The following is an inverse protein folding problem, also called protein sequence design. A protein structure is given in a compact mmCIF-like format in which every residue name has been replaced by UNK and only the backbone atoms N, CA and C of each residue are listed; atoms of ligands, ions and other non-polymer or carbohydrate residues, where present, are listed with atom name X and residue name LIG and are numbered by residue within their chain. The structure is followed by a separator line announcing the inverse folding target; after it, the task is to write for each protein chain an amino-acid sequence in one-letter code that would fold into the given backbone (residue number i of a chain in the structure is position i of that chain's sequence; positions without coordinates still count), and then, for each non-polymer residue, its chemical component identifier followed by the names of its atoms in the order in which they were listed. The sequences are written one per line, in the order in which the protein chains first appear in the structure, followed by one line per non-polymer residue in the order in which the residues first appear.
data_IF_672370020310
#
_entry.id   IF_672370020310
#
_cell.length_a   1.000
_cell.length_b   1.000
_cell.length_c   1.000
_cell.angle_alpha   90.00
_cell.angle_beta   90.00
_cell.angle_gamma   90.00
#
_symmetry.space_group_name_H-M   'P 1'
#
loop_
_entity.id
_entity.type
_entity.pdbx_description
1 polymer ?
#
# COMPACT_ATOMS: atom_id res chain seq x y z
N UNK A 1 4.30 21.42 7.67
CA UNK A 1 4.50 21.50 6.61
C UNK A 1 5.40 20.65 6.56
N UNK A 2 5.96 19.61 7.50
CA UNK A 2 6.90 18.49 7.53
C UNK A 2 6.37 17.59 7.97
N UNK A 3 4.64 17.18 8.00
CA UNK A 3 4.22 16.29 8.83
C UNK A 3 3.52 15.18 7.97
N UNK A 4 3.86 14.33 7.63
CA UNK A 4 2.68 13.33 7.09
C UNK A 4 2.41 12.22 7.84
N UNK A 5 1.00 12.42 8.03
CA UNK A 5 0.40 11.69 9.08
C UNK A 5 -0.59 10.70 7.95
N UNK A 6 -0.67 9.38 8.33
CA UNK A 6 -1.09 8.15 8.00
C UNK A 6 -2.12 7.22 7.69
N UNK A 7 -3.14 7.65 7.34
CA UNK A 7 -4.32 6.20 8.37
C UNK A 7 -4.53 5.57 7.25
N UNK A 8 -6.05 4.62 7.21
CA UNK A 8 -6.53 3.38 6.63
C UNK A 8 -7.43 3.59 5.67
N UNK A 9 -8.29 4.90 6.43
CA UNK A 9 -9.54 5.54 6.21
C UNK A 9 -9.44 7.05 5.70
N UNK A 10 -10.53 7.58 4.96
CA UNK A 10 -10.51 8.96 4.50
C UNK A 10 -11.25 9.52 5.58
N UNK A 11 -11.52 9.10 6.31
CA UNK A 11 -13.07 9.48 7.61
C UNK A 11 -11.93 9.67 8.35
N UNK A 12 -10.97 8.72 8.69
CA UNK A 12 -9.99 8.45 9.86
C UNK A 12 -9.49 9.55 9.86
N UNK A 13 -8.14 10.42 8.19
CA UNK A 13 -7.60 11.30 8.20
C UNK A 13 -8.54 12.51 8.06
N UNK A 14 -9.71 12.54 7.93
CA UNK A 14 -10.79 13.71 8.60
C UNK A 14 -11.13 14.23 9.69
N UNK A 15 -10.85 13.01 10.13
CA UNK A 15 -11.10 13.28 11.94
C UNK A 15 -9.35 13.53 12.67
N UNK A 16 -8.79 12.97 12.19
CA UNK A 16 -7.42 12.96 12.54
C UNK A 16 -7.28 14.89 12.59
N UNK A 17 -7.38 15.93 11.04
CA UNK A 17 -7.58 16.80 11.13
C UNK A 17 -8.27 17.85 11.54
N UNK A 18 -9.74 17.82 12.03
CA UNK A 18 -10.30 17.98 12.52
C UNK A 18 -10.50 18.24 14.02
N UNK A 19 -9.29 16.82 14.64
CA UNK A 19 -8.68 16.90 16.19
C UNK A 19 -7.80 18.01 16.53
N UNK A 20 -6.94 18.06 15.06
CA UNK A 20 -6.18 19.11 15.67
C UNK A 20 -6.05 20.76 15.08
N UNK A 21 -7.41 20.82 14.49
CA UNK A 21 -7.99 22.13 14.26
C UNK A 21 -8.60 22.44 15.81
N UNK A 22 -9.56 21.59 16.00
CA UNK A 22 -9.56 21.99 17.72
C UNK A 22 -9.29 22.01 18.45
N UNK A 23 -7.82 21.69 18.75
CA UNK A 23 -6.62 21.97 19.23
C UNK A 23 -5.39 23.04 19.53
N UNK A 24 -6.56 23.75 18.31
CA UNK A 24 -5.78 25.19 17.80
C UNK A 24 -4.35 25.14 16.84
N UNK A 25 -4.06 24.19 16.29
CA UNK A 25 -3.04 23.42 15.36
C UNK A 25 -3.23 24.30 14.06
N UNK A 26 -2.70 25.05 13.12
CA UNK A 26 -2.55 24.25 12.21
C UNK A 26 -2.39 23.87 10.74
N UNK A 27 -3.27 23.26 10.30
CA UNK A 27 -3.45 22.39 9.65
C UNK A 27 -3.21 21.94 8.28
N UNK A 28 -2.84 23.02 7.61
CA UNK A 28 -2.70 23.68 6.59
C UNK A 28 -1.51 23.19 5.81
N UNK A 29 -0.79 23.23 6.36
CA UNK A 29 1.20 22.55 6.34
C UNK A 29 0.78 20.79 6.52
N UNK A 30 -0.22 20.56 7.11
CA UNK A 30 0.07 19.09 7.46
C UNK A 30 -0.57 18.05 6.11
N UNK A 31 0.37 16.70 5.77
CA UNK A 31 -0.33 15.54 4.82
C UNK A 31 -1.13 14.76 5.89
N UNK A 32 -2.51 15.10 6.44
CA UNK A 32 -3.30 14.00 6.95
C UNK A 32 -3.80 13.31 5.47
N UNK A 33 -3.60 11.76 5.53
CA UNK A 33 -3.68 11.44 4.27
C UNK A 33 -4.50 9.73 4.32
N UNK A 34 -4.66 8.95 3.99
CA UNK A 34 -4.54 7.50 2.99
C UNK A 34 -3.30 7.25 2.64
N UNK A 35 -2.77 6.06 3.13
CA UNK A 35 -1.61 5.69 1.79
C UNK A 35 -2.07 6.09 0.82
N UNK A 36 -3.18 5.07 0.50
CA UNK A 36 -3.29 5.97 -1.57
C UNK A 36 -3.44 7.30 -1.81
N UNK A 37 -3.95 8.20 -0.95
CA UNK A 37 -3.89 9.55 -1.30
C UNK A 37 -2.67 9.82 -0.88
N UNK A 38 -2.03 9.69 -0.44
CA UNK A 38 -0.24 10.14 -0.43
C UNK A 38 0.11 9.88 -1.69
N UNK A 39 0.27 9.04 -1.82
CA UNK A 39 1.24 7.93 -2.74
C UNK A 39 0.75 8.37 -4.46
N UNK A 40 -0.61 9.07 -4.30
CA UNK A 40 -1.41 9.56 -5.58
C UNK A 40 -0.87 10.85 -6.17
N UNK A 41 -0.84 11.56 -5.33
CA UNK A 41 0.19 12.71 -4.95
C UNK A 41 1.52 13.03 -5.44
N UNK A 42 2.19 12.07 -4.58
CA UNK A 42 3.73 11.80 -5.09
C UNK A 42 4.12 11.45 -6.79
N UNK A 43 3.04 10.09 -6.95
CA UNK A 43 3.08 10.04 -8.40
C UNK A 43 2.88 11.03 -9.37
N UNK A 44 1.63 12.03 -8.84
CA UNK A 44 1.44 12.84 -10.04
C UNK A 44 2.19 13.69 -9.96
N UNK A 45 3.18 13.62 -9.38
CA UNK A 45 4.47 14.76 -9.03
C UNK A 45 5.41 13.79 -10.20
N UNK A 46 5.51 12.90 -9.48
CA UNK A 46 7.08 12.35 -10.02
C UNK A 46 6.92 11.10 -10.82
N UNK A 47 6.30 10.19 -11.12
CA UNK A 47 5.72 8.99 -12.07
C UNK A 47 6.92 9.06 -12.62
N UNK A 48 7.06 10.61 -13.79
CA UNK A 48 7.28 10.34 -15.33
C UNK A 48 8.99 9.85 -14.78
N UNK A 49 8.92 10.15 -13.77
CA UNK A 49 11.02 9.87 -13.31
C UNK A 49 11.35 8.39 -12.97
N UNK A 50 10.15 7.55 -13.46
CA UNK A 50 10.46 5.85 -13.48
C UNK A 50 11.02 5.82 -14.58
N UNK A 51 10.53 6.08 -15.54
CA UNK A 51 11.06 5.74 -17.07
C UNK A 51 10.60 4.86 -17.43
N UNK A 52 8.73 4.49 -16.97
CA UNK A 52 8.21 2.93 -17.74
C UNK A 52 7.09 3.77 -18.38
N UNK A 53 6.70 4.77 -19.13
CA UNK A 53 5.73 5.71 -19.79
C UNK A 53 4.67 5.73 -19.56
N UNK A 54 4.64 5.87 -17.95
CA UNK A 54 3.61 6.71 -17.25
C UNK A 54 3.61 7.93 -17.68
N UNK A 55 2.49 8.57 -17.69
CA UNK A 55 2.50 10.14 -17.47
C UNK A 55 1.44 10.40 -16.35
N UNK A 56 1.74 11.94 -15.52
CA UNK A 56 1.43 12.63 -14.65
C UNK A 56 -0.33 12.46 -14.41
N UNK A 57 -0.77 12.52 -15.79
CA UNK A 57 -2.64 12.32 -15.85
C UNK A 57 -3.13 10.94 -16.07
N UNK A 58 -2.25 10.04 -15.44
CA UNK A 58 -2.71 8.64 -15.65
C UNK A 58 -4.19 8.43 -14.52
N UNK A 59 -4.81 7.80 -15.32
CA UNK A 59 -6.37 7.14 -14.93
C UNK A 59 -6.00 6.15 -13.47
N UNK A 60 -7.02 5.84 -12.40
CA UNK A 60 -7.14 4.80 -11.51
C UNK A 60 -8.07 3.61 -12.40
N UNK A 61 -7.69 2.22 -12.27
CA UNK A 61 -8.79 1.65 -12.63
C UNK A 61 -9.35 0.89 -11.09
N UNK A 62 -10.78 0.75 -11.28
CA UNK A 62 -11.67 0.28 -10.11
C UNK A 62 -11.38 -1.40 -10.44
N UNK A 63 -12.07 -1.85 -9.36
CA UNK A 63 -11.92 -3.25 -9.52
C UNK A 63 -12.68 -4.20 -10.95
N UNK A 64 -13.90 -3.44 -11.78
CA UNK A 64 -14.49 -4.15 -12.41
C UNK A 64 -13.46 -3.42 -13.59
N UNK A 65 -12.84 -2.59 -13.86
CA UNK A 65 -11.98 -2.75 -14.85
C UNK A 65 -10.82 -3.48 -14.88
N UNK A 66 -10.08 -3.29 -13.91
CA UNK A 66 -9.31 -4.72 -13.56
C UNK A 66 -9.63 -5.82 -14.29
N UNK A 67 -10.97 -6.16 -13.97
CA UNK A 67 -11.72 -7.58 -14.17
C UNK A 67 -11.45 -7.46 -15.64
N UNK A 68 -12.25 -6.43 -16.46
CA UNK A 68 -12.05 -6.24 -17.83
C UNK A 68 -11.22 -6.62 -18.99
N UNK A 69 -9.90 -6.05 -18.11
CA UNK A 69 -8.32 -6.17 -18.51
C UNK A 69 -8.11 -7.99 -18.84
N UNK A 70 -8.43 -7.96 -16.95
CA UNK A 70 -7.68 -9.74 -17.39
C UNK A 70 -8.99 -10.70 -18.04
N UNK A 71 -10.04 -10.46 -18.13
CA UNK A 71 -10.83 -10.92 -19.39
C UNK A 71 -10.47 -11.25 -20.37
N UNK A 72 -9.71 -9.88 -20.90
CA UNK A 72 -9.18 -9.27 -22.32
C UNK A 72 -8.16 -10.51 -22.40
N UNK A 73 -7.07 -9.92 -21.74
CA UNK A 73 -5.87 -11.02 -21.76
C UNK A 73 -6.20 -12.47 -21.36
N UNK A 74 -7.22 -13.16 -20.87
CA UNK A 74 -7.49 -14.16 -20.88
C UNK A 74 -7.75 -14.67 -22.26
N UNK A 75 -8.85 -14.84 -23.18
CA UNK A 75 -9.32 -14.28 -23.65
C UNK A 75 -8.76 -14.78 -25.53
N UNK A 76 -7.20 -13.65 -25.26
CA UNK A 76 -6.49 -13.06 -26.21
C UNK A 76 -5.04 -14.73 -26.23
N UNK A 77 -5.08 -15.23 -25.06
CA UNK A 77 -4.13 -16.30 -24.89
C UNK A 77 -5.37 -17.42 -24.54
N UNK A 78 -6.40 -17.65 -25.12
CA UNK A 78 -6.81 -18.81 -25.00
C UNK A 78 -7.17 -19.56 -23.83
N UNK A 79 -7.33 -18.73 -22.84
CA UNK A 79 -7.39 -19.48 -21.30
C UNK A 79 -8.79 -19.32 -20.94
N UNK A 80 -9.26 -20.50 -20.33
CA UNK A 80 -10.38 -20.75 -20.17
C UNK A 80 -11.09 -20.15 -18.70
N UNK A 81 -11.88 -19.87 -18.29
CA UNK A 81 -12.83 -20.06 -17.28
C UNK A 81 -12.70 -20.66 -16.41
N UNK A 82 -12.25 -21.86 -17.09
CA UNK A 82 -12.39 -23.15 -16.08
C UNK A 82 -11.53 -23.54 -15.48
N UNK A 83 -10.23 -22.98 -16.23
CA UNK A 83 -8.83 -23.62 -16.09
C UNK A 83 -7.97 -22.72 -14.91
N UNK A 84 -8.63 -21.25 -15.05
CA UNK A 84 -8.21 -20.62 -13.89
C UNK A 84 -9.29 -18.89 -13.95
N UNK A 85 -9.95 -19.05 -12.78
CA UNK A 85 -10.65 -17.27 -13.23
C UNK A 85 -10.10 -16.27 -12.84
N UNK A 86 -11.05 -15.36 -13.71
CA UNK A 86 -10.39 -13.56 -13.18
C UNK A 86 -10.37 -13.73 -12.05
N UNK A 87 -11.11 -13.92 -11.30
CA UNK A 87 -11.29 -13.60 -9.80
C UNK A 87 -9.89 -13.74 -9.38
N UNK A 88 -9.72 -14.81 -9.34
CA UNK A 88 -8.28 -15.49 -9.07
C UNK A 88 -7.27 -15.33 -9.34
N UNK A 89 -6.95 -15.07 -10.29
CA UNK A 89 -5.82 -14.24 -11.09
C UNK A 89 -5.88 -12.89 -10.00
N UNK A 90 -6.92 -11.67 -10.46
CA UNK A 90 -7.14 -10.94 -10.09
C UNK A 90 -6.64 -11.16 -8.10
N UNK A 91 -7.03 -11.92 -7.71
CA UNK A 91 -6.44 -11.88 -6.22
C UNK A 91 -5.12 -11.93 -5.92
N UNK A 92 -4.50 -13.09 -7.18
CA UNK A 92 -3.10 -13.75 -6.47
C UNK A 92 -2.32 -11.91 -7.56
N UNK A 93 -2.95 -11.32 -7.99
CA UNK A 93 -1.77 -10.34 -8.77
C UNK A 93 -2.06 -9.18 -7.81
N UNK A 94 -3.46 -8.77 -6.56
CA UNK A 94 -2.96 -7.84 -5.80
C UNK A 94 -1.98 -8.30 -4.76
N UNK A 95 -2.18 -9.82 -4.28
CA UNK A 95 -1.56 -10.02 -3.52
C UNK A 95 -0.21 -10.18 -4.06
N UNK A 96 0.38 -10.18 -4.87
CA UNK A 96 1.61 -10.14 -5.12
C UNK A 96 2.00 -8.31 -5.29
N UNK A 97 1.36 -7.64 -5.35
CA UNK A 97 1.64 -6.06 -5.35
C UNK A 97 1.93 -6.08 -4.10
N UNK A 98 1.03 -6.49 -2.89
CA UNK A 98 0.94 -6.15 -1.47
C UNK A 98 2.56 -6.74 -1.09
N UNK A 99 2.65 -7.34 -1.66
CA UNK A 99 4.44 -8.00 -1.05
C UNK A 99 5.68 -7.57 -2.13
N UNK A 100 5.84 -6.27 -3.23
CA UNK A 100 6.47 -6.19 -4.06
C UNK A 100 7.03 -6.94 -4.95
N UNK A 101 5.95 -8.18 -5.28
CA UNK A 101 6.38 -9.18 -6.02
C UNK A 101 5.83 -8.67 -7.61
N UNK A 102 6.75 -8.62 -8.78
CA UNK A 102 7.23 -8.48 -10.09
C UNK A 102 6.41 -9.90 -10.38
N UNK A 103 6.15 -9.89 -11.60
CA UNK A 103 6.09 -10.97 -12.43
C UNK A 103 7.27 -12.01 -12.83
N UNK A 104 8.50 -11.11 -12.81
CA UNK A 104 9.73 -11.91 -13.07
C UNK A 104 9.86 -12.25 -11.30
N UNK A 105 9.63 -11.62 -10.90
CA UNK A 105 9.92 -12.71 -9.40
C UNK A 105 8.56 -13.43 -8.76
N UNK A 106 7.86 -13.21 -9.67
CA UNK A 106 6.24 -13.98 -9.12
C UNK A 106 6.27 -15.43 -9.29
N UNK A 107 6.42 -16.87 -8.28
CA UNK A 107 7.08 -18.03 -8.47
C UNK A 107 5.35 -18.59 -8.76
N UNK A 108 6.39 -19.53 -10.13
CA UNK A 108 5.17 -20.73 -10.78
C UNK A 108 5.15 -22.57 -10.17
N UNK A 109 6.16 -22.54 -8.97
CA UNK A 109 6.15 -23.43 -7.68
C UNK A 109 5.03 -23.46 -7.37
N UNK A 110 4.27 -24.82 -6.89
CA UNK A 110 3.22 -25.31 -6.32
C UNK A 110 3.95 -25.61 -4.91
N UNK A 111 2.85 -26.12 -3.79
CA UNK A 111 3.45 -26.68 -2.95
C UNK A 111 4.06 -27.53 -2.61
N UNK A 112 4.38 -28.71 -3.71
CA UNK A 112 5.19 -29.69 -3.74
C UNK A 112 6.56 -29.33 -4.97
N UNK A 113 6.73 -27.89 -5.06
CA UNK A 113 8.04 -27.63 -5.70
C UNK A 113 8.18 -27.67 -7.37
N UNK A 114 7.13 -28.43 -7.86
CA UNK A 114 7.10 -28.64 -9.35
C UNK A 114 6.28 -27.37 -9.88
N UNK A 115 6.38 -27.06 -11.03
CA UNK A 115 5.43 -26.12 -11.99
C UNK A 115 4.56 -26.57 -11.60
N UNK A 116 3.10 -25.21 -11.37
CA UNK A 116 1.80 -25.11 -11.51
C UNK A 116 1.43 -24.67 -12.50
N UNK A 117 0.51 -25.56 -13.86
CA UNK A 117 -0.05 -24.55 -14.16
C UNK A 117 -1.13 -23.00 -14.28
N UNK A 118 -1.73 -23.34 -13.15
CA UNK A 118 -2.38 -22.15 -12.59
C UNK A 118 -1.74 -21.06 -12.37
N UNK A 119 -0.66 -21.28 -11.60
CA UNK A 119 0.58 -20.26 -11.42
C UNK A 119 0.68 -19.78 -12.40
N UNK A 120 1.63 -20.71 -13.41
CA UNK A 120 2.40 -20.11 -14.64
C UNK A 120 1.18 -19.25 -15.52
N UNK A 121 -0.25 -20.02 -15.79
CA UNK A 121 -1.32 -19.26 -16.17
C UNK A 121 -1.67 -18.03 -15.88
N UNK A 122 -1.26 -17.78 -14.42
CA UNK A 122 -1.69 -16.13 -13.89
C UNK A 122 -0.35 -15.50 -13.71
N UNK A 123 0.97 -16.04 -13.64
CA UNK A 123 2.34 -15.21 -14.55
C UNK A 123 2.27 -14.56 -15.40
N UNK A 124 1.78 -15.11 -16.85
CA UNK A 124 1.64 -14.84 -18.12
C UNK A 124 0.28 -13.79 -17.80
N UNK A 125 -0.32 -13.99 -17.41
CA UNK A 125 -2.03 -12.90 -17.19
C UNK A 125 -1.01 -11.61 -16.19
N UNK A 126 -0.57 -11.96 -15.25
CA UNK A 126 -0.07 -10.72 -14.92
C UNK A 126 1.06 -9.79 -15.09
N UNK A 127 1.71 -10.44 -16.40
CA UNK A 127 2.63 -9.48 -17.18
C UNK A 127 2.24 -9.03 -18.38
N UNK A 128 1.24 -9.62 -19.45
CA UNK A 128 0.10 -9.04 -20.17
C UNK A 128 -0.63 -7.91 -19.70
N UNK A 129 -1.45 -7.92 -18.23
CA UNK A 129 -1.14 -7.17 -17.45
C UNK A 129 -1.28 -5.57 -17.35
N UNK A 130 -0.29 -5.70 -16.81
CA UNK A 130 0.87 -4.36 -16.37
C UNK A 130 1.00 -3.92 -17.78
N UNK A 131 1.27 -4.99 -18.54
CA UNK A 131 1.70 -4.04 -20.44
C UNK A 131 0.22 -3.14 -20.42
N UNK A 132 -0.44 -3.67 -20.22
CA UNK A 132 -1.73 -2.94 -20.64
C UNK A 132 -2.31 -1.79 -20.00
N UNK A 133 -2.14 -1.57 -18.69
CA UNK A 133 -2.26 -0.54 -18.14
C UNK A 133 -1.05 0.37 -18.36
N UNK A 134 -0.23 -0.37 -18.86
CA UNK A 134 0.80 1.01 -19.23
C UNK A 134 0.68 1.13 -20.40
N UNK A 135 0.45 0.82 -21.10
CA UNK A 135 -0.08 1.36 -22.57
C UNK A 135 -1.39 2.02 -22.35
N UNK A 136 -2.48 1.92 -21.28
CA UNK A 136 -3.90 3.17 -20.94
C UNK A 136 -3.35 3.85 -20.47
N UNK A 137 -1.66 4.32 -19.50
CA UNK A 137 -1.38 5.31 -18.80
C UNK A 137 -2.48 4.84 -17.58
N UNK A 138 -3.00 4.03 -17.37
CA UNK A 138 -3.30 3.61 -16.12
C UNK A 138 -2.80 2.62 -14.81
N UNK A 139 -2.93 2.93 -13.70
CA UNK A 139 -2.81 2.34 -12.61
C UNK A 139 -3.95 1.62 -12.00
N UNK A 140 -3.60 0.12 -11.50
CA UNK A 140 -4.87 -0.11 -10.19
C UNK A 140 -4.31 0.76 -9.03
N UNK A 141 -5.48 0.15 -7.82
CA UNK A 141 -5.60 0.64 -6.73
C UNK A 141 -4.36 0.10 -6.39
N UNK A 142 -3.44 -1.26 -6.31
CA UNK A 142 -2.21 -1.54 -5.75
C UNK A 142 -0.94 -1.46 -6.14
N UNK A 143 -1.13 -0.56 -7.61
CA UNK A 143 0.16 -0.12 -8.42
C UNK A 143 0.19 1.35 -7.88
N UNK A 144 -0.50 1.82 -7.16
CA UNK A 144 -0.40 3.00 -6.58
C UNK A 144 1.08 3.01 -5.49
N UNK A 145 0.80 2.14 -4.46
CA UNK A 145 1.28 1.71 -3.15
C UNK A 145 2.97 1.75 -4.12
N UNK A 146 2.94 0.18 -4.76
CA UNK A 146 3.95 -0.56 -5.35
C UNK A 146 4.64 0.40 -6.06
N UNK A 147 4.60 0.98 -6.84
CA UNK A 147 5.01 2.42 -7.81
C UNK A 147 5.45 3.39 -6.83
N UNK A 148 5.37 3.74 -6.12
CA UNK A 148 5.85 4.54 -5.31
C UNK A 148 7.05 4.26 -4.66
N UNK A 149 7.11 2.63 -3.83
CA UNK A 149 7.86 2.25 -3.72
C UNK A 149 8.93 1.57 -4.49
N UNK A 150 8.42 1.59 -5.76
CA UNK A 150 9.60 1.37 -7.14
C UNK A 150 10.12 2.68 -7.15
N UNK A 151 9.21 3.75 -7.53
CA UNK A 151 10.37 5.43 -7.35
C UNK A 151 10.95 5.81 -6.62
N UNK A 152 10.84 5.23 -5.50
CA UNK A 152 11.83 5.98 -3.95
C UNK A 152 12.95 4.47 -4.32
N UNK A 153 12.84 3.56 -4.78
CA UNK A 153 13.86 2.60 -5.15
C UNK A 153 14.62 3.00 -6.19
N UNK A 154 14.94 3.57 -6.87
CA UNK A 154 15.29 3.80 -8.31
C UNK A 154 15.72 5.39 -8.51
N UNK A 155 14.72 5.98 -8.16
CA UNK A 155 15.13 7.51 -7.87
C UNK A 155 15.60 7.92 -6.78
N UNK A 156 16.82 8.07 -6.28
CA UNK A 156 17.49 8.83 -4.86
C UNK A 156 16.98 9.92 -4.78
N UNK A 157 16.65 10.86 -5.76
CA UNK A 157 16.64 12.11 -5.51
C UNK A 157 15.52 12.18 -5.47
N UNK A 158 14.06 11.89 -6.22
CA UNK A 158 12.76 11.73 -5.74
C UNK A 158 12.55 11.46 -4.33
N UNK A 159 13.36 10.49 -3.78
CA UNK A 159 13.37 9.72 -2.39
C UNK A 159 13.81 10.84 -1.41
N UNK A 160 15.15 11.25 -1.41
CA UNK A 160 15.72 12.69 -1.38
C UNK A 160 14.58 14.06 -0.79
N UNK A 161 14.31 14.00 -1.94
CA UNK A 161 13.10 15.13 -2.06
C UNK A 161 11.95 14.82 -0.43
N UNK A 162 11.43 13.78 -0.93
CA UNK A 162 10.50 13.82 0.18
C UNK A 162 10.40 13.54 1.04
N UNK A 163 11.69 12.90 1.76
CA UNK A 163 12.45 12.24 3.10
C UNK A 163 12.39 13.96 3.52
N UNK A 164 13.22 15.04 2.55
CA UNK A 164 13.71 16.81 3.19
C UNK A 164 12.02 16.86 3.41
N UNK A 165 10.87 17.21 2.89
CA UNK A 165 9.84 17.44 2.87
C UNK A 165 9.19 16.76 4.45
N UNK A 166 9.30 15.34 4.23
CA UNK A 166 8.52 14.93 5.79
C UNK A 166 9.37 14.38 6.84
N UNK A 167 9.56 15.41 7.16
CA UNK A 167 10.54 15.53 9.03
C UNK A 167 10.20 14.61 9.71
N UNK A 168 8.97 14.51 9.87
CA UNK A 168 8.05 13.18 10.76
C UNK A 168 6.62 13.18 10.22
N UNK A 169 7.28 11.32 10.34
CA UNK A 169 6.15 10.41 10.05
C UNK A 169 5.58 10.10 10.87
N UNK A 170 3.72 10.05 10.71
CA UNK A 170 3.17 9.42 11.71
C UNK A 170 1.87 8.18 11.25
N UNK A 171 1.98 7.05 11.49
CA UNK A 171 1.55 6.08 11.13
C UNK A 171 0.50 5.22 11.49
N UNK A 172 -1.23 5.28 11.80
CA UNK A 172 -1.86 4.58 12.48
C UNK A 172 -2.69 3.45 12.48
N UNK A 173 -2.77 3.14 13.45
CA UNK A 173 -3.61 0.96 12.93
C UNK A 173 -2.14 0.45 12.35
N UNK A 174 -1.20 0.51 12.46
CA UNK A 174 0.07 0.23 12.14
C UNK A 174 -0.02 -1.25 11.72
N UNK A 175 -0.71 -2.08 12.68
CA UNK A 175 -0.86 -3.53 12.41
C UNK A 175 -1.34 -4.21 11.18
N UNK A 176 -2.00 -3.15 10.48
CA UNK A 176 -2.77 -3.39 9.48
C UNK A 176 -2.10 -3.31 8.25
N UNK A 177 -0.51 -2.64 8.48
CA UNK A 177 0.27 -2.53 7.06
C UNK A 177 0.99 -4.13 6.49
N UNK A 178 0.62 -3.90 4.97
CA UNK A 178 1.12 -4.64 4.50
C UNK A 178 2.56 -4.59 4.43
N UNK A 179 3.32 -5.42 3.33
CA UNK A 179 4.77 -5.65 2.82
C UNK A 179 4.58 -3.98 1.95
N UNK A 180 4.40 -4.31 1.32
CA UNK A 180 4.40 -2.80 0.81
C UNK A 180 4.65 -1.42 1.02
N UNK A 181 3.32 -1.27 2.46
CA UNK A 181 3.13 0.10 3.04
C UNK A 181 4.19 0.05 4.39
N UNK A 182 4.61 -0.95 4.58
CA UNK A 182 5.77 -0.87 5.60
C UNK A 182 7.16 -0.45 5.00
N UNK A 183 7.13 -0.68 3.35
CA UNK A 183 8.70 -0.66 2.99
C UNK A 183 8.90 0.94 2.08
N UNK A 184 7.37 1.35 1.90
CA UNK A 184 7.19 2.77 1.94
C UNK A 184 7.25 3.33 3.14
N UNK A 185 7.02 3.69 4.34
CA UNK A 185 7.10 3.78 5.36
C UNK A 185 8.77 4.05 5.60
N UNK A 186 9.21 2.69 5.99
CA UNK A 186 10.82 2.64 5.97
C UNK A 186 11.41 3.51 4.85
N UNK A 187 11.44 3.99 3.56
CA UNK A 187 12.29 4.14 2.98
C UNK A 187 12.37 5.96 3.02
N UNK A 188 10.63 6.32 3.35
CA UNK A 188 10.45 7.95 4.06
C UNK A 188 11.16 8.15 4.96
N UNK A 189 11.21 7.23 6.39
CA UNK A 189 11.90 7.76 7.45
C UNK A 189 13.29 7.62 7.44
N UNK A 190 13.83 6.36 6.76
CA UNK A 190 15.39 6.78 6.90
C UNK A 190 15.94 8.27 7.07
N UNK A 191 15.26 8.86 5.75
CA UNK A 191 15.83 10.52 5.91
C UNK A 191 15.67 11.18 7.58
N UNK A 192 15.21 11.11 7.87
CA UNK A 192 14.99 11.94 9.49
C UNK A 192 15.22 11.09 10.78
N UNK A 193 14.55 9.51 10.47
CA UNK A 193 14.79 8.70 11.58
C UNK A 193 13.54 9.20 12.94
N UNK A 194 12.86 10.32 12.56
CA UNK A 194 11.27 10.56 13.16
C UNK A 194 10.10 9.32 12.57
N UNK A 195 9.90 8.59 13.22
CA UNK A 195 8.72 7.42 12.68
C UNK A 195 7.69 7.50 13.97
N UNK A 196 6.60 7.95 14.12
CA UNK A 196 5.91 6.99 14.66
C UNK A 196 4.81 6.43 14.44
N UNK A 197 4.58 5.23 15.37
CA UNK A 197 3.57 4.40 14.90
C UNK A 197 2.81 4.00 15.57
N UNK A 198 1.53 4.30 15.42
CA UNK A 198 0.18 3.52 16.28
C UNK A 198 -0.43 2.45 16.22
N UNK A 199 -1.15 1.46 16.84
CA UNK A 199 -1.17 0.32 16.68
C UNK A 199 -1.61 -0.64 17.80
N UNK A 200 -2.33 -1.51 17.36
CA UNK A 200 -3.20 -2.58 18.29
C UNK A 200 -3.02 -4.14 17.99
N UNK A 201 -1.76 -4.47 18.42
CA UNK A 201 -1.97 -6.35 18.14
C UNK A 201 -2.58 -6.96 18.30
N UNK A 202 -3.83 -6.46 19.82
CA UNK A 202 -5.12 -7.18 19.69
C UNK A 202 -6.03 -7.22 18.72
N UNK A 203 -6.02 -5.86 18.04
CA UNK A 203 -6.91 -5.49 16.99
C UNK A 203 -6.42 -6.40 15.27
N UNK A 204 -5.59 -6.69 15.37
CA UNK A 204 -4.90 -7.37 14.13
C UNK A 204 -5.77 -8.56 13.77
N UNK A 205 -6.82 -8.23 12.94
CA UNK A 205 -8.18 -8.81 12.83
C UNK A 205 -8.34 -8.82 11.23
N UNK A 206 -7.26 -8.14 10.54
CA UNK A 206 -7.22 -8.11 8.99
C UNK A 206 -6.29 -8.76 8.47
N UNK A 207 -5.88 -9.96 8.39
CA UNK A 207 -4.86 -11.12 8.21
C UNK A 207 -5.08 -11.14 6.71
N UNK A 208 -6.34 -11.18 6.33
CA UNK A 208 -6.44 -11.31 4.61
C UNK A 208 -6.58 -10.48 3.89
N UNK A 209 -6.00 -9.11 4.04
CA UNK A 209 -5.47 -8.26 3.34
C UNK A 209 -3.89 -7.93 3.21
N UNK A 210 -3.40 -9.20 3.64
CA UNK A 210 -1.89 -9.12 3.27
C UNK A 210 -1.41 -8.46 4.29
N UNK A 211 -1.97 -8.13 5.41
CA UNK A 211 -1.40 -7.46 6.64
C UNK A 211 -0.55 -8.70 7.59
N UNK A 212 0.97 -8.13 7.88
CA UNK A 212 1.48 -8.99 8.43
C UNK A 212 1.71 -8.11 10.22
N UNK A 213 1.20 -8.83 11.13
CA UNK A 213 1.40 -8.28 12.10
C UNK A 213 3.02 -8.52 12.81
N UNK A 214 4.14 -9.30 12.41
CA UNK A 214 5.11 -8.85 12.00
C UNK A 214 5.98 -7.76 12.38
N UNK A 215 5.24 -7.01 11.45
CA UNK A 215 5.20 -5.51 11.28
C UNK A 215 5.66 -4.61 12.46
N UNK A 216 4.80 -5.00 13.38
CA UNK A 216 4.20 -4.18 14.69
C UNK A 216 5.56 -4.60 15.63
N UNK A 217 5.42 -6.33 15.29
CA UNK A 217 6.19 -6.96 16.27
C UNK A 217 7.59 -6.79 16.62
N UNK A 218 8.57 -6.31 15.11
CA UNK A 218 9.53 -6.00 15.15
C UNK A 218 10.25 -4.97 15.08
N UNK A 219 9.03 -4.09 15.09
CA UNK A 219 9.08 -2.29 14.77
C UNK A 219 10.60 -1.85 15.85
N UNK A 220 10.11 -2.07 17.01
CA UNK A 220 11.08 -1.89 18.14
C UNK A 220 12.74 -2.52 18.03
N UNK A 221 12.47 -3.52 17.66
CA UNK A 221 14.28 -4.08 16.43
C UNK A 221 14.77 -3.49 15.71
N UNK A 222 13.40 -3.48 14.60
CA UNK A 222 14.32 -2.51 13.82
C UNK A 222 14.80 -1.30 13.11
N UNK A 223 13.40 -0.72 14.31
CA UNK A 223 14.09 1.42 14.34
C UNK A 223 14.45 1.95 15.58
N UNK A 224 14.58 0.54 16.52
CA UNK A 224 15.54 1.25 17.66
C UNK A 224 14.77 1.85 18.30
N UNK A 225 12.77 1.52 18.22
CA UNK A 225 12.37 2.57 18.61
C UNK A 225 11.59 2.40 20.42
N UNK A 226 11.86 3.75 21.11
CA UNK A 226 10.62 3.91 22.50
C UNK A 226 9.39 2.90 22.29
N UNK A 227 8.95 2.25 22.79
CA UNK A 227 7.90 1.79 22.88
C UNK A 227 6.97 2.17 24.27
N UNK A 228 5.61 3.15 24.05
CA UNK A 228 5.03 3.74 24.82
C UNK A 228 3.34 2.75 25.25
N UNK A 229 2.93 2.39 26.27
CA UNK A 229 1.95 1.32 26.41
C UNK A 229 1.20 2.29 27.03
N UNK A 230 0.07 2.27 26.16
CA UNK A 230 -1.14 2.92 26.86
C UNK A 230 -2.36 2.20 27.59
N UNK A 231 -2.12 1.75 28.95
CA UNK A 231 -2.84 1.08 29.40
C UNK A 231 -4.16 1.40 29.76
N UNK A 232 -4.96 2.86 29.68
CA UNK A 232 -6.20 3.17 30.45
C UNK A 232 -6.85 2.87 29.56
N UNK A 233 -7.86 1.58 29.40
CA UNK A 233 -9.44 1.26 28.97
C UNK A 233 -10.44 2.51 30.29
N UNK A 234 -10.73 3.25 29.79
CA UNK A 234 -11.83 4.22 30.33
C UNK A 234 -13.33 3.71 29.29
N UNK A 235 -13.48 2.05 29.55
CA UNK A 235 -14.74 1.99 29.07
C UNK A 235 -15.21 2.03 30.11
N UNK A 236 -15.71 3.66 30.31
CA UNK A 236 -17.29 3.44 30.85
C UNK A 236 -18.44 2.77 30.64
N UNK A 237 -18.35 1.63 31.40
CA UNK A 237 -19.79 0.63 30.54
C UNK A 237 -21.14 1.69 31.29
N UNK A 238 -21.50 2.05 29.61
CA UNK A 238 -23.13 2.55 30.35
C UNK A 238 -23.80 1.43 30.99
N UNK A 239 -23.77 0.78 32.38
CA UNK A 239 -24.97 0.30 32.56
C UNK A 239 -26.14 0.85 32.26
N UNK A 240 -27.02 0.04 31.16
CA UNK A 240 -28.43 0.20 31.04
C UNK A 240 -29.03 -0.39 32.46
N UNK A 241 -29.35 0.23 33.26
CA UNK A 241 -30.23 0.24 34.42
C UNK A 241 -31.19 0.12 32.94
N UNK A 242 -32.11 -1.13 33.56
CA UNK A 242 -33.96 -1.66 33.28
C UNK A 242 -34.86 0.01 34.00
#
# INVERSE_FOLDING_TARGET
WNILAVTFTNKAAAELKERLENMGADVDGIWAATFHSACVRILRQDIEKLGMGYKSNFTIYDTDDQLKVIKTVMKEHNISDKAVTPKAVQNLISRSKDKLITPDKFSTKGKNGSDDYQLSTAKTIYTDYLARLEAANALDFDDIIMLTVKLFAHCPDVLSHWQNRFKYIMVDEYQDTNAAQYKLVSLLAEGSGNLCVVGDEDQSIYRFRGATIENILSFEEQFGAEVIKLEQKDRKSTRLNS
#
